data_IF_479549443168
#
_entry.id   IF_479549443168
#
_cell.length_a   1.000
_cell.length_b   1.000
_cell.length_c   1.000
_cell.angle_alpha   90.00
_cell.angle_beta   90.00
_cell.angle_gamma   90.00
#
_symmetry.space_group_name_H-M   'P 1'
#
loop_
_entity.id
_entity.type
_entity.pdbx_description
1 polymer ?
#
# COMPACT_ATOMS: atom_id res chain seq x y z
N UNK A 1 0.38 -1.89 14.71
CA UNK A 1 -0.05 -2.31 14.09
C UNK A 1 -1.37 -2.31 12.78
N UNK A 2 -2.58 -2.35 13.98
CA UNK A 2 -4.01 -2.20 13.25
C UNK A 2 -4.07 -0.55 12.88
N UNK A 3 -3.92 0.44 13.43
CA UNK A 3 -3.60 1.75 13.12
C UNK A 3 -3.43 1.80 11.66
N UNK A 4 -2.75 1.24 11.42
CA UNK A 4 -1.92 1.77 9.84
C UNK A 4 -2.71 0.86 8.59
N UNK A 5 -3.05 -0.51 9.15
CA UNK A 5 -3.84 -1.54 8.20
C UNK A 5 -5.10 -0.43 8.28
N UNK A 6 -6.38 -0.24 9.36
CA UNK A 6 -7.33 0.19 9.22
C UNK A 6 -7.37 1.46 8.20
N UNK A 7 -5.89 2.38 8.54
CA UNK A 7 -6.27 3.51 7.50
C UNK A 7 -5.78 2.85 6.16
N UNK A 8 -5.04 2.01 5.70
CA UNK A 8 -4.89 1.32 4.16
C UNK A 8 -6.37 0.84 3.86
N UNK A 9 -7.38 0.14 4.94
CA UNK A 9 -8.32 -0.86 4.60
C UNK A 9 -9.23 0.97 3.83
N UNK A 10 -8.76 1.85 4.97
CA UNK A 10 -9.97 3.39 4.88
C UNK A 10 -9.50 3.69 3.58
N UNK A 11 -8.28 3.46 2.95
CA UNK A 11 -8.15 4.59 1.75
C UNK A 11 -8.42 3.96 0.67
N UNK A 12 -8.47 2.37 0.85
CA UNK A 12 -8.69 1.42 -0.41
C UNK A 12 -10.52 1.60 -0.46
N UNK A 13 -11.37 1.91 0.48
CA UNK A 13 -12.54 1.48 0.56
C UNK A 13 -12.83 3.16 0.04
N UNK A 14 -12.55 4.15 0.43
CA UNK A 14 -12.87 5.24 0.20
C UNK A 14 -12.49 5.27 -1.13
N UNK A 15 -11.55 5.40 -1.72
CA UNK A 15 -11.51 5.26 -3.39
C UNK A 15 -12.00 5.03 -3.68
N UNK A 16 -12.32 3.72 -3.66
CA UNK A 16 -13.84 3.01 -4.58
C UNK A 16 -15.05 3.86 -4.30
N UNK A 17 -15.18 4.25 -3.50
CA UNK A 17 -16.60 4.90 -2.88
C UNK A 17 -16.59 6.52 -3.19
N UNK A 18 -15.08 6.87 -3.58
CA UNK A 18 -15.05 8.41 -4.47
C UNK A 18 -15.35 7.89 -5.88
N UNK A 19 -14.69 7.17 -6.14
CA UNK A 19 -14.58 6.25 -8.01
C UNK A 19 -16.52 6.49 -8.00
N UNK A 20 -16.96 5.89 -7.40
CA UNK A 20 -18.06 5.52 -7.71
C UNK A 20 -19.31 7.21 -7.26
N UNK A 21 -18.75 7.88 -6.38
CA UNK A 21 -19.42 8.70 -6.17
C UNK A 21 -19.15 10.10 -6.95
N UNK A 22 -17.96 9.75 -7.99
CA UNK A 22 -17.54 10.82 -8.28
C UNK A 22 -18.39 10.69 -10.31
N UNK A 23 -18.92 9.36 -10.67
CA UNK A 23 -19.25 8.24 -11.51
C UNK A 23 -20.69 9.07 -11.23
N UNK A 24 -21.85 9.46 -10.26
CA UNK A 24 -23.38 9.52 -10.11
C UNK A 24 -23.29 11.14 -10.18
N UNK A 25 -23.33 12.23 -11.53
CA UNK A 25 -23.31 13.24 -11.93
C UNK A 25 -24.46 14.35 -11.19
N UNK A 26 -24.44 14.24 -10.05
CA UNK A 26 -24.77 14.86 -9.04
C UNK A 26 -24.03 15.10 -8.34
N UNK A 27 -23.89 17.34 -8.09
CA UNK A 27 -22.94 17.71 -7.73
C UNK A 27 -22.75 17.92 -6.48
N UNK A 28 -23.65 17.44 -5.41
CA UNK A 28 -23.31 17.06 -4.01
C UNK A 28 -22.66 16.14 -3.89
N UNK A 29 -23.01 14.71 -4.79
CA UNK A 29 -21.68 13.92 -4.36
C UNK A 29 -20.54 14.24 -5.03
N UNK A 30 -20.39 15.07 -6.18
CA UNK A 30 -19.26 14.81 -6.73
C UNK A 30 -18.28 16.50 -5.97
N UNK A 31 -19.03 16.91 -4.81
CA UNK A 31 -18.41 18.00 -4.62
C UNK A 31 -18.14 17.54 -2.85
N UNK A 32 -18.19 16.43 -2.56
CA UNK A 32 -18.54 15.21 -1.59
C UNK A 32 -16.87 14.53 -1.88
N UNK A 33 -17.08 14.06 -2.95
CA UNK A 33 -15.70 13.29 -3.27
C UNK A 33 -14.33 14.10 -3.36
N UNK A 34 -14.48 15.33 -3.83
CA UNK A 34 -13.78 16.06 -4.26
C UNK A 34 -12.95 16.65 -2.76
N UNK A 35 -13.77 16.45 -2.01
CA UNK A 35 -13.24 16.78 -0.22
C UNK A 35 -12.76 15.87 0.56
N UNK A 36 -13.24 14.37 -0.02
CA UNK A 36 -12.95 13.13 0.48
C UNK A 36 -11.27 12.89 -0.17
N UNK A 37 -11.32 13.39 -1.48
CA UNK A 37 -9.90 13.21 -2.38
C UNK A 37 -9.03 13.57 -1.23
N UNK A 38 -9.23 15.22 -0.84
CA UNK A 38 -8.49 15.99 -0.42
C UNK A 38 -7.62 15.27 1.26
N UNK A 39 -8.81 14.85 1.98
CA UNK A 39 -8.18 14.22 3.03
C UNK A 39 -7.61 13.04 2.87
N UNK A 40 -8.09 11.95 1.66
CA UNK A 40 -7.02 10.88 1.32
C UNK A 40 -5.43 11.43 1.13
N UNK A 41 -5.37 12.67 0.33
CA UNK A 41 -3.95 12.59 0.12
C UNK A 41 -3.15 13.31 1.06
N UNK A 42 -3.95 14.27 1.94
CA UNK A 42 -3.18 14.53 3.30
C UNK A 42 -2.84 13.53 4.39
N UNK A 43 -4.05 12.38 4.62
CA UNK A 43 -4.02 11.10 4.90
C UNK A 43 -2.62 10.31 4.66
N UNK A 44 -2.60 9.77 3.35
CA UNK A 44 -1.34 9.24 2.91
C UNK A 44 -0.22 9.77 3.54
N UNK A 45 -0.12 11.35 2.92
CA UNK A 45 1.33 12.05 3.50
C UNK A 45 1.82 12.09 4.28
N UNK A 46 0.79 12.08 5.61
CA UNK A 46 1.21 12.05 6.67
C UNK A 46 1.18 10.48 6.98
N UNK A 47 1.22 9.57 6.58
CA UNK A 47 1.40 8.12 6.90
C UNK A 47 2.50 7.92 6.10
N UNK A 48 3.10 8.15 4.92
CA UNK A 48 4.14 8.27 4.20
C UNK A 48 5.02 8.48 5.45
N UNK A 49 4.98 10.11 6.18
CA UNK A 49 6.09 10.39 6.67
C UNK A 49 6.13 9.75 8.24
N UNK A 50 5.12 9.30 8.51
CA UNK A 50 5.25 8.72 9.87
C UNK A 50 6.17 7.30 9.72
N UNK A 51 5.58 6.44 8.80
CA UNK A 51 6.52 5.36 8.26
C UNK A 51 7.71 5.31 7.80
N UNK A 52 8.45 6.23 6.85
CA UNK A 52 9.70 7.16 6.59
C UNK A 52 9.80 6.98 8.19
N UNK A 53 9.65 7.81 9.18
CA UNK A 53 10.59 7.97 10.26
C UNK A 53 10.27 6.62 11.22
N UNK A 54 9.11 5.54 11.21
CA UNK A 54 9.33 4.61 11.81
C UNK A 54 10.29 3.61 11.02
N UNK A 55 10.59 3.04 10.48
CA UNK A 55 11.86 2.76 9.22
C UNK A 55 13.17 3.48 9.78
N UNK A 56 13.64 4.93 9.97
CA UNK A 56 14.71 4.87 10.02
C UNK A 56 14.87 4.52 11.71
N UNK A 57 14.09 4.42 12.48
CA UNK A 57 13.98 4.25 14.06
C UNK A 57 14.57 2.73 13.95
N UNK A 58 13.62 1.77 13.06
CA UNK A 58 14.00 0.55 12.88
C UNK A 58 15.70 0.36 12.30
N UNK A 59 15.78 1.07 11.41
CA UNK A 59 17.29 0.97 11.38
C UNK A 59 18.17 1.24 12.08
N UNK A 60 18.16 2.28 12.82
CA UNK A 60 19.06 2.50 13.83
C UNK A 60 18.85 1.58 15.04
N UNK A 61 17.31 1.80 15.48
CA UNK A 61 17.65 0.83 16.99
C UNK A 61 17.73 -1.14 16.85
N UNK A 62 17.07 -1.17 15.80
CA UNK A 62 17.25 -2.85 15.46
C UNK A 62 17.52 -2.90 13.98
N UNK A 63 19.20 -2.77 13.81
CA UNK A 63 20.15 -3.26 12.65
C UNK A 63 20.54 -4.33 12.26
N UNK A 64 20.52 -5.13 13.18
CA UNK A 64 20.43 -7.01 12.82
C UNK A 64 19.38 -7.23 12.11
N UNK A 65 18.14 -6.99 13.03
CA UNK A 65 17.12 -7.54 12.56
C UNK A 65 16.64 -6.90 11.41
N UNK A 66 16.86 -5.57 10.41
CA UNK A 66 16.42 -5.41 9.25
C UNK A 66 17.12 -5.94 8.23
N UNK A 67 18.97 -6.15 8.72
CA UNK A 67 19.55 -7.10 8.04
C UNK A 67 19.74 -8.25 7.41
N UNK A 68 18.86 -8.75 8.54
CA UNK A 68 18.20 -10.51 8.76
C UNK A 68 17.32 -10.24 7.59
N UNK A 69 15.90 -9.45 7.90
CA UNK A 69 15.16 -9.24 6.99
C UNK A 69 15.60 -9.27 5.46
N UNK A 70 16.93 -8.15 4.99
CA UNK A 70 16.79 -7.71 3.61
C UNK A 70 17.91 -8.99 3.12
N UNK A 71 18.13 -9.76 4.04
CA UNK A 71 19.06 -10.79 3.48
C UNK A 71 18.08 -12.26 3.33
N UNK A 72 16.88 -12.29 4.09
CA UNK A 72 16.16 -13.24 3.76
C UNK A 72 14.82 -12.98 2.48
N UNK A 73 14.97 -11.19 2.25
CA UNK A 73 14.01 -11.38 1.18
C UNK A 73 14.42 -10.38 0.04
N UNK A 74 15.87 -10.16 -0.38
CA UNK A 74 16.11 -9.06 -0.93
C UNK A 74 16.22 -8.58 -2.44
N UNK A 75 14.68 -8.97 -3.32
CA UNK A 75 13.99 -8.60 -4.07
C UNK A 75 12.94 -7.92 -3.39
N UNK A 76 12.47 -8.43 -2.68
CA UNK A 76 11.10 -7.81 -2.47
C UNK A 76 11.57 -6.09 -1.42
N UNK A 77 12.82 -6.34 -0.56
CA UNK A 77 12.95 -5.44 -0.27
C UNK A 77 14.12 -4.19 -0.89
N UNK A 78 15.07 -4.65 -1.84
CA UNK A 78 15.66 -4.01 -2.18
C UNK A 78 15.07 -3.95 -3.57
N UNK A 79 14.07 -4.13 -4.39
CA UNK A 79 13.81 -3.81 -6.03
C UNK A 79 12.04 -3.54 -5.91
N UNK A 80 11.78 -4.83 -5.36
CA UNK A 80 9.46 -4.97 -5.67
C UNK A 80 9.36 -3.51 -4.49
N UNK A 81 9.32 -3.70 -3.51
CA UNK A 81 8.81 -2.81 -2.11
C UNK A 81 9.03 -1.07 -3.07
N UNK A 82 10.73 -0.90 -2.74
CA UNK A 82 10.42 0.41 -3.21
C UNK A 82 9.86 0.93 -4.37
N UNK A 83 10.30 -0.16 -5.37
CA UNK A 83 9.71 0.29 -6.78
C UNK A 83 8.13 0.27 -6.62
N UNK A 84 7.24 -0.58 -6.02
CA UNK A 84 5.46 -0.36 -6.15
C UNK A 84 5.41 1.03 -5.04
N UNK A 85 5.92 1.53 -4.07
CA UNK A 85 6.09 2.40 -3.50
C UNK A 85 6.08 4.25 -3.91
N UNK A 86 7.49 3.83 -4.88
CA UNK A 86 7.48 4.89 -5.81
C UNK A 86 6.67 5.54 -6.82
N UNK A 87 5.96 4.28 -7.29
CA UNK A 87 4.76 4.15 -8.08
C UNK A 87 3.18 4.47 -7.63
N UNK A 88 3.29 3.96 -6.62
CA UNK A 88 1.96 4.76 -5.82
C UNK A 88 1.69 5.77 -5.16
N UNK A 89 2.95 6.35 -4.87
CA UNK A 89 2.98 7.93 -4.46
C UNK A 89 2.90 8.75 -5.27
N UNK A 90 3.55 8.40 -6.60
CA UNK A 90 3.50 8.71 -8.43
C UNK A 90 1.95 9.09 -8.41
N UNK A 91 1.15 8.00 -8.40
CA UNK A 91 0.16 7.40 -8.88
C UNK A 91 -0.81 8.48 -7.75
N UNK A 92 -0.90 9.09 -7.02
CA UNK A 92 -1.05 9.40 -5.27
C UNK A 92 -1.60 10.57 -6.05
N UNK A 93 -0.45 11.21 -6.28
CA UNK A 93 -0.70 12.90 -6.45
C UNK A 93 -0.89 12.99 -7.69
N UNK A 94 -0.88 12.31 -8.87
CA UNK A 94 -1.39 12.65 -9.90
C UNK A 94 -3.08 12.56 -9.77
N UNK A 95 -3.45 11.69 -9.04
CA UNK A 95 -4.92 11.78 -8.43
C UNK A 95 -5.18 12.56 -8.01
N UNK A 96 -4.32 13.24 -6.92
CA UNK A 96 -5.33 14.46 -6.54
C UNK A 96 -5.16 15.71 -6.81
N UNK A 97 -4.00 15.79 -7.55
CA UNK A 97 -3.99 16.90 -8.58
C UNK A 97 -4.74 17.37 -9.91
N UNK A 98 -5.27 16.02 -10.59
CA UNK A 98 -5.63 15.74 -11.83
C UNK A 98 -6.92 15.90 -11.52
N UNK A 99 -7.75 16.55 -10.36
CA UNK A 99 -9.07 16.32 -10.03
C UNK A 99 -9.68 17.46 -10.78
N UNK A 100 -9.00 18.94 -10.68
CA UNK A 100 -9.79 20.24 -11.53
C UNK A 100 -9.36 19.85 -13.11
N UNK A 101 -8.30 19.81 -13.61
CA UNK A 101 -8.19 19.46 -15.00
C UNK A 101 -8.66 18.78 -15.32
N UNK A 102 -9.32 17.35 -14.94
CA UNK A 102 -10.35 16.21 -15.39
C UNK A 102 -11.51 16.44 -15.49
N UNK A 103 -12.06 17.26 -14.26
CA UNK A 103 -13.36 17.78 -14.43
C UNK A 103 -14.05 18.76 -15.07
N UNK A 104 -13.01 19.89 -15.08
CA UNK A 104 -13.14 21.01 -16.13
C UNK A 104 -13.05 20.19 -18.13
N UNK A 105 -12.42 19.15 -18.09
CA UNK A 105 -12.29 18.64 -19.58
C UNK A 105 -13.73 17.21 -19.50
N UNK A 106 -14.44 17.09 -18.93
CA UNK A 106 -15.22 16.67 -18.94
C UNK A 106 -14.56 14.84 -19.25
N UNK A 107 -13.43 14.67 -18.59
CA UNK A 107 -12.78 13.39 -18.56
C UNK A 107 -12.56 12.48 -17.41
N UNK A 108 -14.37 12.47 -16.37
CA UNK A 108 -13.79 11.65 -15.47
C UNK A 108 -13.53 10.74 -15.09
N UNK A 109 -14.11 9.87 -16.30
CA UNK A 109 -13.25 7.94 -16.42
C UNK A 109 -11.49 7.92 -16.36
N UNK A 110 -11.02 8.79 -16.88
CA UNK A 110 -9.76 8.56 -16.66
C UNK A 110 -9.09 9.23 -14.77
N UNK A 111 -9.77 9.69 -14.55
CA UNK A 111 -9.89 10.32 -12.71
C UNK A 111 -9.76 8.72 -12.76
N UNK A 112 -11.56 8.47 -12.28
CA UNK A 112 -11.60 6.03 -11.94
C UNK A 112 -10.41 5.97 -12.68
N UNK A 113 -10.24 5.76 -13.41
CA UNK A 113 -9.07 4.52 -14.07
C UNK A 113 -7.38 4.78 -12.77
N UNK A 114 -7.23 6.33 -12.66
CA UNK A 114 -6.12 6.37 -11.91
C UNK A 114 -6.33 6.11 -10.36
N UNK A 115 -7.53 5.64 -9.51
CA UNK A 115 -8.23 5.68 -8.41
C UNK A 115 -8.13 4.06 -8.33
N UNK A 116 -8.76 3.30 -9.77
CA UNK A 116 -8.32 1.82 -9.80
C UNK A 116 -6.78 1.14 -9.32
N UNK A 117 -6.16 2.25 -10.31
CA UNK A 117 -4.70 1.72 -10.47
C UNK A 117 -4.16 2.29 -9.31
N UNK A 118 -4.06 3.26 -8.53
CA UNK A 118 -3.77 3.31 -7.07
C UNK A 118 -4.37 2.26 -6.07
N UNK A 119 -5.42 1.64 -6.02
CA UNK A 119 -5.70 0.92 -5.21
C UNK A 119 -5.10 -0.66 -5.70
N UNK A 120 -5.05 -1.17 -6.53
CA UNK A 120 -3.97 -2.29 -7.06
C UNK A 120 -2.62 -2.09 -6.63
N UNK A 121 -2.18 -0.96 -7.17
CA UNK A 121 -0.73 -0.83 -6.38
C UNK A 121 -0.54 -0.87 -4.97
N UNK A 122 -1.70 -0.36 -3.99
CA UNK A 122 -1.73 -0.45 -2.65
C UNK A 122 -1.88 -1.91 -1.89
N UNK A 123 -3.04 -2.11 -2.52
CA UNK A 123 -3.24 -3.81 -2.45
C UNK A 123 -1.72 -5.04 -2.41
N UNK A 124 -1.09 -4.65 -3.39
CA UNK A 124 0.38 -4.88 -4.26
C UNK A 124 1.31 -4.85 -3.11
N UNK A 125 1.47 -4.21 -2.19
CA UNK A 125 2.26 -3.48 -1.14
C UNK A 125 2.03 -3.90 -0.33
N UNK A 126 0.32 -4.48 0.04
CA UNK A 126 -0.32 -4.79 0.95
C UNK A 126 -0.11 -6.64 1.39
N UNK A 127 0.07 -7.30 0.04
CA UNK A 127 0.14 -8.29 -0.35
C UNK A 127 1.45 -8.74 0.34
N UNK A 128 2.60 -7.40 -0.13
CA UNK A 128 4.04 -8.26 -0.29
C UNK A 128 4.73 -7.88 1.08
N UNK A 129 4.14 -7.11 1.34
CA UNK A 129 4.33 -7.25 3.18
C UNK A 129 4.07 -7.96 4.19
N UNK A 130 2.90 -8.70 3.89
CA UNK A 130 2.14 -10.15 4.13
C UNK A 130 3.17 -10.90 4.92
N UNK A 131 4.04 -11.10 3.37
CA UNK A 131 4.78 -12.35 3.44
C UNK A 131 6.41 -12.45 4.37
N UNK A 132 6.37 -11.13 4.17
CA UNK A 132 7.62 -11.51 5.56
C UNK A 132 6.60 -11.17 6.95
N UNK A 133 5.88 -10.56 7.01
CA UNK A 133 5.10 -10.66 8.53
C UNK A 133 4.86 -11.86 8.95
N UNK A 134 3.91 -12.83 7.80
CA UNK A 134 3.81 -13.81 8.69
C UNK A 134 4.62 -14.95 8.48
N UNK A 135 6.04 -14.73 7.72
CA UNK A 135 7.14 -15.72 7.56
C UNK A 135 7.87 -15.33 8.94
N UNK A 136 7.57 -14.39 9.93
CA UNK A 136 8.36 -14.12 11.26
C UNK A 136 7.58 -14.51 12.36
N UNK A 137 6.18 -15.21 11.73
CA UNK A 137 5.18 -15.75 12.83
C UNK A 137 5.21 -17.32 12.79
N UNK A 138 5.13 -17.67 11.56
CA UNK A 138 5.44 -19.05 11.15
C UNK A 138 6.39 -19.59 10.28
N UNK A 139 7.69 -19.25 10.45
CA UNK A 139 8.76 -19.68 9.64
C UNK A 139 8.35 -21.31 8.92
N UNK A 140 8.59 -21.44 7.17
CA UNK A 140 7.69 -22.93 6.85
C UNK A 140 8.62 -24.07 7.11
N UNK A 141 10.04 -23.45 7.72
CA UNK A 141 10.73 -24.62 7.82
C UNK A 141 11.79 -24.43 8.84
N UNK A 142 12.92 -25.12 9.37
CA UNK A 142 13.61 -24.93 10.78
C UNK A 142 14.63 -23.60 10.32
N UNK A 143 15.29 -23.12 11.01
CA UNK A 143 15.94 -21.64 11.17
C UNK A 143 17.54 -22.19 9.77
N UNK A 144 17.82 -23.60 10.03
CA UNK A 144 19.27 -23.80 9.62
C UNK A 144 18.67 -23.97 7.96
N UNK A 145 17.49 -24.54 7.48
CA UNK A 145 17.42 -25.30 6.23
C UNK A 145 16.71 -23.58 5.64
N UNK A 146 16.39 -22.78 5.93
CA UNK A 146 15.61 -21.85 5.76
C UNK A 146 16.47 -21.08 4.37
N UNK A 147 17.83 -20.96 4.53
CA UNK A 147 18.77 -20.01 3.36
C UNK A 147 18.78 -20.91 2.35
N UNK A 148 18.04 -22.17 1.87
CA UNK A 148 18.18 -23.24 0.88
C UNK A 148 16.86 -22.49 -0.24
N UNK A 149 15.70 -22.41 0.19
CA UNK A 149 14.41 -22.22 -0.31
C UNK A 149 14.19 -20.62 -0.80
N UNK A 150 13.48 -20.95 -2.32
CA UNK A 150 13.35 -19.51 -3.05
C UNK A 150 12.66 -18.52 -1.88
N UNK A 151 12.91 -17.25 -2.46
CA UNK A 151 12.46 -16.11 -1.24
C UNK A 151 10.68 -15.83 -1.27
N UNK A 152 10.34 -16.55 -3.21
CA UNK A 152 8.44 -17.02 -2.76
C UNK A 152 8.67 -17.70 -2.33
N UNK A 153 8.71 -18.90 -1.99
CA UNK A 153 8.15 -20.02 -0.85
C UNK A 153 8.48 -19.33 0.26
N UNK A 154 9.31 -18.36 1.34
CA UNK A 154 9.22 -17.05 2.21
C UNK A 154 8.28 -16.65 2.41
N UNK A 155 7.59 -15.96 1.39
CA UNK A 155 6.74 -14.84 1.09
C UNK A 155 5.33 -15.77 1.25
N UNK A 156 4.81 -17.08 -0.01
CA UNK A 156 3.97 -17.62 0.41
C UNK A 156 3.60 -18.81 1.59
N UNK A 157 4.04 -18.39 2.82
CA UNK A 157 4.32 -19.37 3.87
C UNK A 157 2.75 -19.59 4.52
N UNK A 158 2.46 -20.71 5.21
CA UNK A 158 1.05 -21.11 5.81
C UNK A 158 0.02 -19.97 6.68
N UNK A 159 0.87 -19.21 6.76
CA UNK A 159 0.20 -17.65 7.53
C UNK A 159 -0.37 -16.92 6.54
N UNK A 160 0.28 -16.50 5.29
CA UNK A 160 0.39 -15.92 4.13
C UNK A 160 -1.29 -15.20 3.69
N UNK A 161 -1.78 -16.76 3.38
CA UNK A 161 -3.69 -16.41 2.41
C UNK A 161 -4.31 -16.14 3.98
N UNK A 162 -4.23 -16.61 5.37
CA UNK A 162 -5.25 -16.55 6.39
C UNK A 162 -5.25 -15.00 6.14
N UNK A 163 -4.24 -14.09 6.66
CA UNK A 163 -3.74 -13.02 6.62
C UNK A 163 -4.33 -12.35 5.64
N UNK A 164 -4.15 -12.48 4.72
CA UNK A 164 -4.88 -11.72 3.40
C UNK A 164 -6.18 -11.82 3.13
N UNK A 165 -6.72 -12.71 3.95
CA UNK A 165 -8.41 -13.18 3.80
C UNK A 165 -8.84 -12.09 4.80
N UNK A 166 -7.95 -12.17 5.93
CA UNK A 166 -8.49 -11.74 6.97
C UNK A 166 -8.42 -10.10 7.12
N UNK A 167 -7.54 -9.17 6.26
CA UNK A 167 -7.71 -7.95 6.39
C UNK A 167 -8.70 -7.27 5.23
#
# INVERSE_FOLDING_TARGET
DGVILAAINGLVGGLLANGLMFAQSDFKFERLAHEVTKVIGFAYSFTALSGGLFLLVMLVAYSDFISYLVASFPILFMVAYPTLFILETIVMYIYVYSWDPLNKSNKKGRHIVLGVVLNVLGLSLLVALDGPATFMQTPPLPLNEITNISEWSKITNAGWMPLNYHR
#
